data_IF_032017966227
#
_entry.id   IF_032017966227
#
_cell.length_a   1.000
_cell.length_b   1.000
_cell.length_c   1.000
_cell.angle_alpha   90.00
_cell.angle_beta   90.00
_cell.angle_gamma   90.00
#
_symmetry.space_group_name_H-M   'P 1'
#
loop_
_entity.id
_entity.type
_entity.pdbx_description
1 polymer ?
#
# COMPACT_ATOMS: atom_id res chain seq x y z
N UNK A 1 -9.58 17.49 14.44
CA UNK A 1 -8.92 18.53 14.50
C UNK A 1 -7.68 18.38 13.51
N UNK A 2 -7.20 18.45 11.91
CA UNK A 2 -5.87 18.16 11.25
C UNK A 2 -5.45 18.99 11.77
N UNK A 3 -4.01 18.41 11.95
CA UNK A 3 -2.81 18.74 12.27
C UNK A 3 -2.01 19.23 10.80
N UNK A 4 -1.52 19.96 10.34
CA UNK A 4 -1.07 20.05 9.16
C UNK A 4 0.82 20.13 9.09
N UNK A 5 1.36 19.17 8.98
CA UNK A 5 2.84 18.78 9.56
C UNK A 5 3.55 19.60 8.15
N UNK A 6 4.26 20.61 8.30
CA UNK A 6 5.36 20.79 7.09
C UNK A 6 6.38 20.32 7.25
N UNK A 7 6.54 19.59 6.08
CA UNK A 7 8.27 18.20 5.66
C UNK A 7 8.95 20.24 5.07
N UNK A 8 10.38 19.89 6.03
CA UNK A 8 11.07 20.63 5.47
C UNK A 8 11.67 20.71 4.30
N UNK A 9 11.55 21.35 2.92
CA UNK A 9 11.79 21.38 1.77
C UNK A 9 13.58 21.45 1.77
N UNK A 10 13.77 19.77 1.40
CA UNK A 10 14.88 19.64 0.85
C UNK A 10 15.10 19.72 -0.67
N UNK A 11 16.29 20.65 -0.86
CA UNK A 11 16.85 20.74 -2.18
C UNK A 11 17.20 19.53 -2.65
N UNK A 12 17.12 18.69 -2.70
CA UNK A 12 17.22 17.19 -3.38
C UNK A 12 16.42 16.50 -2.86
N UNK A 13 15.57 15.42 -3.90
CA UNK A 13 14.42 14.29 -3.34
C UNK A 13 14.76 14.52 -1.82
N UNK A 14 13.33 14.09 -1.48
CA UNK A 14 13.04 13.17 -0.15
C UNK A 14 13.67 12.46 -0.22
N UNK A 15 14.77 12.08 1.12
CA UNK A 15 15.09 10.48 1.02
C UNK A 15 14.02 9.58 1.31
N UNK A 16 14.02 8.16 0.76
CA UNK A 16 12.84 7.26 1.18
C UNK A 16 12.33 6.94 2.69
N UNK A 17 13.81 7.05 3.36
CA UNK A 17 13.91 7.15 4.59
C UNK A 17 12.38 8.15 5.18
N UNK A 18 12.71 9.64 4.97
CA UNK A 18 11.90 10.56 5.34
C UNK A 18 10.54 9.75 5.00
N UNK A 19 10.10 9.51 3.80
CA UNK A 19 8.48 9.03 3.85
C UNK A 19 8.52 8.30 4.47
N UNK A 20 8.96 7.11 4.51
CA UNK A 20 8.77 5.87 5.19
C UNK A 20 8.32 6.48 6.66
N UNK A 21 9.61 7.25 7.63
CA UNK A 21 9.44 7.85 8.89
C UNK A 21 7.99 8.67 8.54
N UNK A 22 7.17 9.36 8.19
CA UNK A 22 6.38 9.89 8.11
C UNK A 22 5.15 9.08 7.96
N UNK A 23 5.28 8.01 7.39
CA UNK A 23 4.13 7.45 7.14
C UNK A 23 4.14 6.55 8.28
N UNK A 24 5.40 5.65 9.26
CA UNK A 24 5.07 5.60 10.60
C UNK A 24 4.52 6.54 11.81
N UNK A 25 4.89 7.78 11.37
CA UNK A 25 4.28 8.58 12.64
C UNK A 25 2.84 9.02 12.80
N UNK A 26 2.50 9.03 11.00
CA UNK A 26 1.51 9.86 10.81
C UNK A 26 0.28 9.07 9.90
N UNK A 27 0.15 8.13 9.28
CA UNK A 27 -0.29 7.30 8.40
C UNK A 27 -1.27 6.37 9.07
N UNK A 28 -2.39 6.61 9.76
CA UNK A 28 -3.46 6.02 9.97
C UNK A 28 -4.22 4.65 9.41
N UNK A 29 -3.87 5.05 7.80
CA UNK A 29 -4.44 4.32 6.95
C UNK A 29 -3.20 4.47 5.56
N UNK A 30 -3.21 3.43 4.97
CA UNK A 30 -2.34 3.93 3.52
C UNK A 30 -2.96 3.13 1.97
N UNK A 31 -2.82 3.82 0.94
CA UNK A 31 -3.62 3.08 -0.24
C UNK A 31 -2.69 3.08 -1.28
N UNK A 32 -2.09 1.63 -1.55
CA UNK A 32 -0.97 1.30 -2.67
C UNK A 32 -2.08 1.65 -4.11
N UNK A 33 -1.84 2.39 -4.54
CA UNK A 33 -2.09 3.02 -6.13
C UNK A 33 -1.53 1.55 -7.02
N UNK A 34 0.14 1.77 -6.47
CA UNK A 34 1.03 0.37 -7.57
C UNK A 34 1.46 -0.52 -6.80
N UNK A 35 0.56 -1.30 -6.38
CA UNK A 35 0.94 -2.30 -5.31
C UNK A 35 2.08 -3.40 -5.47
N UNK A 36 2.91 -3.76 -6.50
CA UNK A 36 4.17 -4.01 -6.55
C UNK A 36 5.39 -2.75 -6.79
N UNK A 37 5.06 -1.53 -6.48
CA UNK A 37 6.31 -1.00 -5.81
C UNK A 37 6.95 -1.03 -4.82
N UNK A 38 8.45 -1.38 -4.70
CA UNK A 38 9.03 -1.81 -3.37
C UNK A 38 8.85 -0.24 -2.58
N UNK A 39 9.32 0.91 -2.83
CA UNK A 39 8.85 2.37 -2.09
C UNK A 39 7.31 2.10 -1.61
N UNK A 40 6.49 2.24 -1.77
CA UNK A 40 4.84 2.26 -1.82
C UNK A 40 4.79 0.70 -1.22
N UNK A 41 5.27 -0.57 -1.06
CA UNK A 41 5.10 -1.23 -0.28
C UNK A 41 5.71 -1.37 1.01
N UNK A 42 7.03 -0.82 1.19
CA UNK A 42 7.94 -0.15 2.06
C UNK A 42 6.85 0.83 3.44
N UNK A 43 6.72 1.87 2.75
CA UNK A 43 6.21 2.96 2.96
C UNK A 43 4.88 2.47 3.59
N UNK A 44 3.85 1.55 3.13
CA UNK A 44 2.50 1.08 3.37
C UNK A 44 2.90 0.03 4.87
N UNK A 45 3.97 -0.31 4.37
CA UNK A 45 4.33 -1.66 5.39
C UNK A 45 4.53 -1.30 7.06
N UNK A 46 5.36 0.32 6.84
CA UNK A 46 5.61 0.68 8.69
C UNK A 46 4.68 1.63 8.59
N UNK A 47 3.39 1.89 7.82
CA UNK A 47 2.28 2.52 7.75
C UNK A 47 1.96 2.39 9.55
N UNK A 48 1.58 3.60 10.13
CA UNK A 48 1.10 3.88 12.00
C UNK A 48 -0.15 2.73 12.31
N UNK A 49 -1.02 2.98 11.56
CA UNK A 49 -2.71 2.81 11.85
C UNK A 49 -2.31 1.15 11.10
N UNK A 50 -1.52 0.40 10.34
CA UNK A 50 -1.11 -0.91 9.62
C UNK A 50 -2.81 -0.86 8.97
N UNK A 51 -3.20 0.00 8.37
CA UNK A 51 -5.15 -0.27 7.83
C UNK A 51 -4.37 0.06 6.64
N UNK A 52 -4.05 -1.32 5.31
CA UNK A 52 -3.42 -1.14 4.36
C UNK A 52 -4.37 -1.40 3.14
N UNK A 53 -4.11 -0.47 2.16
CA UNK A 53 -5.32 -1.37 1.00
C UNK A 53 -4.69 -1.21 -0.13
N UNK A 54 -4.75 -2.45 -1.34
CA UNK A 54 -3.39 -2.28 -2.00
C UNK A 54 -4.86 -2.80 -3.73
N UNK A 55 -4.22 -1.98 -4.48
CA UNK A 55 -5.23 -2.30 -6.13
C UNK A 55 -4.40 -3.55 -6.51
N UNK A 56 -5.51 -4.59 -6.67
CA UNK A 56 -4.65 -6.05 -7.06
C UNK A 56 -4.36 -5.87 -8.77
N UNK A 57 -4.95 -4.85 -9.41
CA UNK A 57 -4.94 -4.96 -10.32
C UNK A 57 -3.66 -4.43 -11.07
N UNK A 58 -2.53 -5.28 -10.90
CA UNK A 58 -1.42 -5.26 -11.10
C UNK A 58 -0.76 -6.54 -11.51
N UNK A 59 -2.00 -7.48 -11.26
CA UNK A 59 -1.79 -8.88 -11.90
C UNK A 59 -2.07 -8.97 -12.68
N UNK A 60 -3.11 -8.39 -13.67
CA UNK A 60 -3.49 -9.09 -15.05
C UNK A 60 -2.61 -8.76 -16.45
N UNK A 61 -2.01 -8.35 -16.79
CA UNK A 61 -1.32 -8.19 -17.76
C UNK A 61 -0.20 -7.77 -18.00
N UNK A 62 0.64 -8.76 -18.14
CA UNK A 62 2.10 -9.25 -18.58
C UNK A 62 2.99 -8.56 -17.48
N UNK A 63 3.83 -9.58 -16.71
CA UNK A 63 5.15 -9.97 -16.10
C UNK A 63 5.76 -9.98 -14.54
N UNK A 64 4.60 -9.41 -13.60
CA UNK A 64 5.25 -9.09 -12.58
C UNK A 64 3.77 -10.03 -11.59
N UNK A 65 2.95 -10.59 -11.98
CA UNK A 65 1.69 -10.91 -11.35
C UNK A 65 1.63 -12.59 -11.62
N UNK A 66 2.31 -12.94 -12.47
CA UNK A 66 2.16 -14.45 -12.97
C UNK A 66 3.25 -15.10 -12.14
N UNK A 67 4.52 -14.36 -11.87
CA UNK A 67 5.24 -15.48 -10.37
C UNK A 67 4.93 -14.94 -9.43
N UNK A 68 4.06 -14.16 -8.62
CA UNK A 68 4.09 -13.79 -7.72
C UNK A 68 2.94 -14.11 -6.54
N UNK A 69 3.28 -15.24 -6.05
CA UNK A 69 2.27 -15.62 -5.28
C UNK A 69 0.95 -13.97 -4.23
N UNK A 70 0.04 -13.32 -4.42
CA UNK A 70 -0.12 -12.30 -3.55
C UNK A 70 -0.23 -12.90 -2.23
N UNK A 71 -0.61 -14.07 -1.72
CA UNK A 71 -0.37 -14.48 -0.80
C UNK A 71 0.80 -14.71 0.08
N UNK A 72 2.22 -14.80 -0.63
CA UNK A 72 3.57 -14.49 -0.09
C UNK A 72 4.00 -13.36 0.10
N UNK A 73 3.50 -12.27 -0.94
CA UNK A 73 3.92 -11.31 -0.74
C UNK A 73 2.91 -9.84 -0.02
N UNK A 74 1.98 -10.36 0.10
CA UNK A 74 1.27 -8.65 0.96
C UNK A 74 0.90 -9.40 2.26
N UNK A 75 0.91 -9.17 3.60
CA UNK A 75 0.81 -9.53 4.50
C UNK A 75 -0.76 -9.90 4.71
N UNK A 76 -1.08 -10.44 5.40
CA UNK A 76 -2.77 -11.19 5.62
C UNK A 76 -3.50 -10.16 6.26
N UNK A 77 -3.20 -9.33 6.67
CA UNK A 77 -3.92 -8.08 7.21
C UNK A 77 -4.61 -6.72 6.40
N UNK A 78 -3.57 -6.97 5.15
CA UNK A 78 -4.05 -5.87 4.09
C UNK A 78 -5.05 -5.85 3.09
N UNK A 79 -5.84 -5.11 2.98
CA UNK A 79 -7.08 -5.48 2.52
C UNK A 79 -6.72 -4.71 1.09
N UNK A 80 -7.33 -6.05 -0.06
CA UNK A 80 -7.33 -5.92 -1.39
C UNK A 80 -8.58 -5.47 -2.14
N UNK A 81 -8.05 -4.69 -3.22
CA UNK A 81 -9.08 -3.46 -3.61
C UNK A 81 -8.98 -4.20 -5.43
N UNK A 82 -10.20 -4.99 -5.84
CA UNK A 82 -10.28 -5.43 -7.15
C UNK A 82 -11.20 -4.65 -7.90
N UNK A 83 -11.61 -4.81 -8.95
CA UNK A 83 -12.37 -4.21 -10.00
C UNK A 83 -13.53 -5.39 -10.38
N UNK A 84 -14.58 -5.77 -10.18
CA UNK A 84 -15.20 -6.30 -11.19
C UNK A 84 -15.65 -6.43 -12.52
N UNK A 85 -16.24 -7.16 -12.79
CA UNK A 85 -17.09 -7.18 -14.58
C UNK A 85 -17.54 -5.17 -15.02
N UNK A 86 -18.13 -4.71 -13.80
CA UNK A 86 -18.65 -3.63 -14.44
C UNK A 86 -17.62 -2.48 -13.76
N UNK A 87 -15.88 -2.95 -13.93
CA UNK A 87 -15.33 -1.40 -12.81
C UNK A 87 -15.44 -1.09 -12.01
N UNK A 88 -16.41 -1.84 -11.05
CA UNK A 88 -16.73 -1.05 -9.44
C UNK A 88 -15.56 -1.79 -8.40
N UNK A 89 -15.35 -0.74 -7.55
CA UNK A 89 -14.20 -1.63 -6.51
C UNK A 89 -15.05 -2.11 -5.45
N UNK A 90 -14.31 -3.51 -5.57
CA UNK A 90 -14.83 -4.17 -4.79
C UNK A 90 -13.51 -4.79 -3.53
N UNK A 91 -13.97 -4.63 -2.05
CA UNK A 91 -13.21 -4.70 -1.35
C UNK A 91 -13.02 -6.41 -0.92
N UNK A 92 -11.53 -7.22 -0.75
CA UNK A 92 -11.85 -8.32 -0.61
C UNK A 92 -10.85 -8.14 0.61
N UNK A 93 -11.23 -8.02 1.71
CA UNK A 93 -10.78 -8.38 3.09
C UNK A 93 -10.21 -9.69 3.32
N UNK A 94 -8.81 -10.18 3.41
CA UNK A 94 -8.22 -11.38 3.86
C UNK A 94 -8.79 -11.94 4.80
N UNK A 95 -9.20 -13.33 4.82
CA UNK A 95 -9.56 -14.23 5.70
C UNK A 95 -8.37 -15.19 6.50
N UNK A 96 -8.13 -14.38 7.44
CA UNK A 96 -7.04 -15.74 8.36
C UNK A 96 -8.03 -16.49 8.53
N UNK A 97 -7.47 -17.97 7.79
CA UNK A 97 -8.36 -19.08 8.78
C UNK A 97 -7.63 -19.35 9.92
N UNK A 98 -8.47 -19.18 11.21
CA UNK A 98 -8.39 -19.84 12.56
C UNK A 98 -7.67 -21.19 12.64
#
# INVERSE_FOLDING_TARGET
SAETVVLPRATSFTSASIDWQFSEMYCDTALLTAAASTFGWWTAYVSKGQQVYYNSVYGKEDRFGDHLDPHEFFPHSWTSLELDISNNIVIRPRRVRG
#
